data_IF_924733080458
#
_entry.id   IF_924733080458
#
_cell.length_a   1.000
_cell.length_b   1.000
_cell.length_c   1.000
_cell.angle_alpha   90.00
_cell.angle_beta   90.00
_cell.angle_gamma   90.00
#
_symmetry.space_group_name_H-M   'P 1'
#
loop_
_entity.id
_entity.type
_entity.pdbx_description
1 polymer ?
#
# COMPACT_ATOMS: atom_id res chain seq x y z
N UNK A 1 14.93 -21.03 -12.43
CA UNK A 1 14.22 -21.82 -11.70
C UNK A 1 13.62 -20.15 -11.17
N UNK A 2 12.18 -20.10 -11.69
CA UNK A 2 11.35 -18.82 -11.35
C UNK A 2 11.08 -19.55 -9.82
N UNK A 3 11.26 -18.89 -8.76
CA UNK A 3 10.86 -18.60 -7.49
C UNK A 3 9.43 -18.40 -7.28
N UNK A 4 8.38 -19.23 -6.86
CA UNK A 4 7.23 -18.99 -6.82
C UNK A 4 7.09 -18.55 -5.19
N UNK A 5 7.55 -17.00 -5.56
CA UNK A 5 6.72 -16.12 -4.75
C UNK A 5 5.53 -16.38 -3.71
N UNK A 6 5.51 -17.39 -2.90
CA UNK A 6 4.28 -17.30 -1.98
C UNK A 6 3.34 -15.83 -2.22
N UNK A 7 1.97 -15.95 -3.08
CA UNK A 7 1.49 -14.86 -3.44
C UNK A 7 1.10 -14.42 -2.22
N UNK A 8 1.62 -13.37 -1.21
CA UNK A 8 0.85 -12.48 -0.33
C UNK A 8 -0.08 -11.79 -0.66
N UNK A 9 -1.36 -12.60 0.31
CA UNK A 9 -3.16 -12.16 0.01
C UNK A 9 -2.76 -10.43 0.02
N UNK A 10 -3.24 -9.44 -1.12
CA UNK A 10 -3.08 -8.10 -1.07
C UNK A 10 -3.96 -7.28 -0.07
N UNK A 11 -4.70 -8.10 0.85
CA UNK A 11 -5.35 -7.75 1.67
C UNK A 11 -4.40 -7.79 3.12
N UNK A 12 -3.64 -8.98 2.86
CA UNK A 12 -2.45 -8.80 4.34
C UNK A 12 -1.77 -7.53 4.69
N UNK A 13 -1.08 -7.28 3.13
CA UNK A 13 -0.12 -6.39 2.60
C UNK A 13 -0.78 -5.22 3.29
N UNK A 14 -2.66 -4.76 2.80
CA UNK A 14 -2.65 -3.24 3.21
C UNK A 14 -2.69 -3.58 4.63
N UNK A 15 -3.52 -4.61 5.39
CA UNK A 15 -3.52 -4.42 7.24
C UNK A 15 -2.19 -4.30 7.86
N UNK A 16 -0.90 -4.86 7.27
CA UNK A 16 0.54 -4.21 7.68
C UNK A 16 0.59 -2.95 7.47
N UNK A 17 -0.13 -2.32 6.29
CA UNK A 17 0.79 -1.24 5.97
C UNK A 17 -0.17 0.13 6.92
N UNK A 18 -1.87 0.20 6.89
CA UNK A 18 -2.40 0.27 7.84
C UNK A 18 -1.58 0.49 9.31
N UNK A 19 -1.24 -0.61 10.09
CA UNK A 19 -0.70 -0.69 11.04
C UNK A 19 0.52 0.18 11.34
N UNK A 20 1.29 0.22 10.69
CA UNK A 20 2.03 0.61 10.19
C UNK A 20 2.80 2.07 10.54
N UNK A 21 1.80 2.65 9.20
CA UNK A 21 1.50 4.26 8.93
C UNK A 21 0.39 4.78 8.69
N UNK A 22 0.44 6.02 9.37
CA UNK A 22 -0.10 6.65 9.14
C UNK A 22 -1.56 7.09 8.60
N UNK A 23 -1.41 6.37 7.56
CA UNK A 23 -2.38 6.21 6.45
C UNK A 23 -3.34 5.66 6.51
N UNK A 24 -4.47 5.66 5.64
CA UNK A 24 -6.02 5.23 5.27
C UNK A 24 -6.25 4.48 3.84
N UNK A 25 -7.17 3.91 3.99
CA UNK A 25 -7.83 2.80 2.85
C UNK A 25 -9.20 3.49 2.39
N UNK A 26 -8.90 4.40 1.36
CA UNK A 26 -10.27 4.17 0.51
C UNK A 26 -10.44 3.17 -0.58
N UNK A 27 -11.72 3.27 -0.59
CA UNK A 27 -12.10 2.04 -1.61
C UNK A 27 -13.32 2.77 -2.59
N UNK A 28 -12.40 2.54 -3.78
CA UNK A 28 -12.93 3.24 -5.30
C UNK A 28 -13.42 2.20 -6.12
N UNK A 29 -14.61 2.03 -6.44
CA UNK A 29 -15.01 0.50 -7.60
C UNK A 29 -14.79 -1.34 -6.91
N UNK A 30 -14.37 -0.98 -5.41
CA UNK A 30 -14.10 -2.09 -4.60
C UNK A 30 -12.72 -2.77 -4.86
N UNK A 31 -11.74 -1.67 -5.26
CA UNK A 31 -10.62 -1.39 -5.13
C UNK A 31 -9.86 -0.66 -4.27
N UNK A 32 -8.70 -0.94 -3.31
CA UNK A 32 -8.41 -0.12 -2.84
C UNK A 32 -7.26 1.08 -3.00
N UNK A 33 -7.52 1.96 -2.68
CA UNK A 33 -6.78 2.96 -2.80
C UNK A 33 -5.93 3.54 -1.40
N UNK A 34 -4.69 3.55 -1.45
CA UNK A 34 -3.85 4.10 -0.06
C UNK A 34 -4.08 5.42 -0.18
N UNK A 35 -4.56 6.25 1.41
CA UNK A 35 -4.85 7.78 1.39
C UNK A 35 -3.26 8.00 2.73
N UNK A 36 -2.31 9.01 1.99
CA UNK A 36 -1.26 9.16 2.52
C UNK A 36 -1.69 11.05 3.01
N UNK A 37 -0.74 11.08 4.13
CA UNK A 37 -1.08 12.91 4.61
C UNK A 37 0.18 13.22 3.82
N UNK A 38 1.40 12.73 3.84
CA UNK A 38 2.63 13.48 3.45
C UNK A 38 2.88 12.99 2.46
N UNK A 39 3.73 13.66 1.38
CA UNK A 39 4.21 12.69 0.43
C UNK A 39 5.43 12.15 1.19
N UNK A 40 6.39 12.24 2.06
CA UNK A 40 7.42 11.78 2.61
C UNK A 40 6.88 10.27 3.30
N UNK A 41 5.41 10.28 3.77
CA UNK A 41 4.77 8.94 3.90
C UNK A 41 4.67 7.90 2.83
N UNK A 42 4.35 8.62 1.59
CA UNK A 42 4.45 7.89 0.87
C UNK A 42 6.00 7.02 -0.15
N UNK A 43 6.60 7.69 -0.07
CA UNK A 43 7.86 6.75 -0.48
C UNK A 43 8.62 6.23 0.64
N UNK A 44 8.03 6.27 1.81
CA UNK A 44 8.47 5.03 3.51
C UNK A 44 7.54 4.06 3.00
N UNK A 45 5.91 4.03 2.64
CA UNK A 45 5.35 3.01 2.26
C UNK A 45 5.46 2.10 1.00
N UNK A 46 6.09 2.98 -0.28
CA UNK A 46 6.34 2.52 -1.18
C UNK A 46 7.77 1.32 -1.04
N UNK A 47 8.66 1.98 -0.09
CA UNK A 47 9.69 1.08 0.03
C UNK A 47 9.57 0.11 0.66
N UNK A 48 8.53 0.30 1.86
CA UNK A 48 8.13 -0.93 2.85
C UNK A 48 7.49 -1.89 2.00
N UNK A 49 6.37 -1.41 1.03
CA UNK A 49 5.94 -2.61 0.83
C UNK A 49 6.77 -3.34 -0.27
N UNK A 50 7.81 -2.77 -1.21
CA UNK A 50 8.83 -3.50 -1.95
C UNK A 50 9.78 -4.30 -1.48
N UNK A 51 10.20 -3.74 -0.58
CA UNK A 51 11.21 -4.59 0.74
C UNK A 51 10.86 -5.89 1.47
N UNK A 52 9.44 -5.20 2.29
CA UNK A 52 8.93 -6.46 2.97
C UNK A 52 8.56 -7.31 2.16
N UNK A 53 7.67 -7.67 0.91
CA UNK A 53 7.02 -7.79 0.29
C UNK A 53 7.29 -8.79 -1.68
N UNK A 54 8.08 -7.32 -1.75
CA UNK A 54 8.53 -7.70 -3.20
C UNK A 54 7.64 -7.53 -4.34
N UNK A 55 6.69 -6.89 -4.07
CA UNK A 55 5.76 -5.77 -4.85
C UNK A 55 5.55 -4.92 -4.84
N UNK A 56 5.29 -4.28 -6.15
CA UNK A 56 5.25 -2.73 -6.23
C UNK A 56 3.77 -2.42 -5.16
N UNK A 57 3.34 -1.21 -4.86
CA UNK A 57 2.76 -0.17 -3.82
C UNK A 57 1.35 -0.53 -4.76
N UNK A 58 1.26 -0.32 -6.09
CA UNK A 58 0.02 0.08 -7.31
C UNK A 58 -0.46 -2.13 -7.34
N UNK A 59 0.64 -2.87 -7.48
CA UNK A 59 0.05 -4.33 -7.25
C UNK A 59 -1.06 -4.24 -6.14
N UNK A 60 -0.94 -3.58 -5.13
CA UNK A 60 -1.67 -3.99 -3.79
C UNK A 60 -2.44 -2.70 -3.97
N UNK A 61 -2.57 -1.29 -4.30
CA UNK A 61 -3.71 -0.36 -4.03
C UNK A 61 -3.42 -0.23 -5.94
N UNK A 62 -5.06 0.59 -5.94
CA UNK A 62 -5.12 1.03 -7.22
C UNK A 62 -4.49 2.28 -7.46
N UNK A 63 -4.66 2.82 -6.82
CA UNK A 63 -3.87 4.28 -6.21
C UNK A 63 -3.90 4.87 -5.23
N UNK A 64 -2.54 6.09 -4.70
CA UNK A 64 -2.40 6.57 -4.23
C UNK A 64 -2.59 8.23 -3.72
N UNK A 65 -3.60 8.52 -2.85
CA UNK A 65 -4.09 9.92 -3.01
C UNK A 65 -3.98 10.84 -1.63
N UNK A 66 -2.94 11.99 -1.58
CA UNK A 66 -3.27 12.74 -0.88
C UNK A 66 -4.43 12.82 -0.18
N UNK A 67 -4.13 13.35 1.26
CA UNK A 67 -5.42 13.19 2.37
C UNK A 67 -5.58 14.79 2.05
N UNK A 68 -6.98 15.55 1.69
CA UNK A 68 -6.81 16.86 1.75
C UNK A 68 -6.98 17.57 3.35
N UNK A 69 -5.95 18.46 3.39
CA UNK A 69 -6.49 19.10 4.69
C UNK A 69 -8.00 19.81 4.54
N UNK A 70 -8.95 19.49 5.84
CA UNK A 70 -10.45 19.78 6.22
C UNK A 70 -10.42 21.34 6.25
#
# INVERSE_FOLDING_TARGET
>A
MAAIRETVEPDHIIQCVVSEFPCRVLWSEGRPCLEYQREEDLKVITAYVEVNFGVDLLDVFFTAVESLPA
#
